data_IF_004253483543
#
_entry.id   IF_004253483543
#
_cell.length_a   1.000
_cell.length_b   1.000
_cell.length_c   1.000
_cell.angle_alpha   90.00
_cell.angle_beta   90.00
_cell.angle_gamma   90.00
#
_symmetry.space_group_name_H-M   'P 1'
#
loop_
_entity.id
_entity.type
_entity.pdbx_description
1 polymer ?
#
# COMPACT_ATOMS: atom_id res chain seq x y z
N UNK A 1 -24.34 31.21 38.47
CA UNK A 1 -23.95 30.37 37.29
C UNK A 1 -23.32 31.85 36.48
N UNK A 2 -24.04 33.48 36.56
CA UNK A 2 -23.51 34.43 35.03
C UNK A 2 -22.35 34.72 35.61
N UNK A 3 -21.72 34.77 37.15
CA UNK A 3 -20.15 34.80 36.93
C UNK A 3 -18.97 33.71 36.71
N UNK A 4 -19.24 32.98 36.94
CA UNK A 4 -18.78 31.54 36.30
C UNK A 4 -18.37 31.82 34.77
N UNK A 5 -19.94 31.86 34.23
CA UNK A 5 -19.48 32.01 32.79
C UNK A 5 -18.65 33.22 32.30
N UNK A 6 -18.64 34.11 33.28
CA UNK A 6 -18.01 35.40 32.65
C UNK A 6 -16.16 35.03 32.56
N UNK A 7 -15.86 33.85 33.54
CA UNK A 7 -14.46 33.97 33.98
C UNK A 7 -13.94 33.01 32.98
N UNK A 8 -14.92 32.00 32.28
CA UNK A 8 -14.51 31.03 31.55
C UNK A 8 -14.16 31.53 30.07
N UNK A 9 -14.87 33.10 29.62
CA UNK A 9 -14.60 33.36 28.27
C UNK A 9 -13.42 34.61 28.21
N UNK A 10 -12.68 34.81 29.56
CA UNK A 10 -11.89 35.43 29.79
C UNK A 10 -10.18 34.77 29.02
N UNK A 11 -10.43 33.44 29.41
CA UNK A 11 -9.52 32.41 29.01
C UNK A 11 -8.69 31.96 27.45
N UNK A 12 -9.81 32.35 26.80
CA UNK A 12 -9.61 31.98 25.29
C UNK A 12 -8.66 32.93 24.45
N UNK A 13 -8.03 33.87 24.74
CA UNK A 13 -7.48 35.31 24.07
C UNK A 13 -5.34 34.73 24.40
N UNK A 14 -5.21 34.01 24.29
CA UNK A 14 -3.93 33.53 23.89
C UNK A 14 -3.62 34.19 22.33
N UNK A 15 -2.68 35.25 22.34
CA UNK A 15 -2.16 36.41 21.38
C UNK A 15 -1.18 35.35 20.44
N UNK A 16 -1.29 35.16 19.22
CA UNK A 16 -0.14 35.03 18.52
C UNK A 16 0.88 36.14 18.54
N UNK A 17 1.94 36.07 18.73
CA UNK A 17 2.65 37.19 18.33
C UNK A 17 3.19 36.82 17.12
N UNK A 18 3.71 37.93 16.40
CA UNK A 18 4.38 37.35 14.72
C UNK A 18 6.49 37.16 15.40
N UNK A 19 6.78 36.49 15.78
CA UNK A 19 7.89 36.09 15.83
C UNK A 19 9.11 36.81 14.68
N UNK A 20 9.33 38.42 14.59
CA UNK A 20 10.31 38.74 13.96
C UNK A 20 11.58 37.99 14.32
N UNK A 21 11.81 37.48 12.87
CA UNK A 21 13.93 36.55 13.12
C UNK A 21 14.62 37.59 12.31
N UNK A 22 15.55 37.79 12.10
CA UNK A 22 16.79 39.22 12.09
C UNK A 22 17.24 38.48 10.54
N UNK A 23 16.86 39.20 9.24
CA UNK A 23 17.24 39.12 8.02
C UNK A 23 19.06 38.41 8.04
N UNK A 24 19.14 37.50 7.74
CA UNK A 24 20.80 36.96 8.00
C UNK A 24 20.69 36.99 6.60
N UNK A 25 22.28 37.87 6.15
CA UNK A 25 22.64 38.13 4.65
C UNK A 25 22.65 36.31 3.71
N UNK A 26 21.88 36.02 2.70
CA UNK A 26 22.48 35.38 2.11
C UNK A 26 23.89 35.72 1.23
N UNK A 27 24.70 34.93 1.64
CA UNK A 27 26.04 34.47 1.06
C UNK A 27 26.07 33.05 -0.19
N UNK A 28 25.64 33.95 -1.10
CA UNK A 28 25.78 32.74 -2.19
C UNK A 28 27.21 32.18 -2.31
N UNK A 29 27.52 30.45 -1.77
CA UNK A 29 28.13 30.14 -1.57
C UNK A 29 27.56 29.22 -3.06
N UNK A 30 28.69 29.29 -4.30
CA UNK A 30 28.56 28.66 -5.70
C UNK A 30 28.04 27.43 -5.59
N UNK A 31 27.41 26.74 -5.64
CA UNK A 31 27.28 25.18 -5.51
C UNK A 31 28.27 25.01 -6.50
N UNK A 32 28.98 23.76 -6.31
CA UNK A 32 30.19 22.81 -6.64
C UNK A 32 28.93 21.94 -7.99
N UNK A 33 28.58 21.84 -8.68
CA UNK A 33 27.72 21.01 -9.40
C UNK A 33 28.59 19.98 -9.68
N UNK A 34 28.17 18.83 -8.60
CA UNK A 34 28.91 17.44 -9.00
C UNK A 34 28.20 16.95 -9.89
N UNK A 35 29.41 16.43 -10.95
CA UNK A 35 29.34 15.95 -11.80
C UNK A 35 28.45 14.63 -11.61
N UNK A 36 27.57 14.06 -12.30
CA UNK A 36 26.82 13.39 -12.11
C UNK A 36 27.24 11.85 -12.36
N UNK A 37 27.68 10.79 -10.93
CA UNK A 37 28.17 9.76 -11.30
C UNK A 37 27.08 8.53 -12.03
N UNK A 38 28.25 8.03 -13.23
CA UNK A 38 27.39 7.58 -13.94
C UNK A 38 26.35 6.70 -13.21
N UNK A 39 25.49 6.91 -13.80
CA UNK A 39 23.75 5.84 -12.93
C UNK A 39 24.29 4.59 -13.83
N UNK A 40 23.96 3.33 -13.02
CA UNK A 40 24.49 2.07 -13.39
C UNK A 40 23.41 1.71 -14.17
N UNK A 41 23.64 1.51 -15.09
CA UNK A 41 22.50 0.69 -16.37
C UNK A 41 21.89 -0.49 -15.54
N UNK A 42 20.69 0.10 -15.22
CA UNK A 42 19.97 -0.97 -14.37
C UNK A 42 19.63 -2.00 -15.28
N UNK A 43 19.91 -3.10 -15.26
CA UNK A 43 20.19 -4.76 -16.14
C UNK A 43 18.68 -4.70 -16.02
N UNK A 44 17.62 -4.27 -17.60
CA UNK A 44 16.52 -5.04 -18.03
C UNK A 44 15.95 -5.90 -18.08
N UNK A 45 15.13 -6.01 -16.96
CA UNK A 45 14.52 -7.36 -16.23
C UNK A 45 14.16 -8.06 -17.76
N UNK A 46 14.46 -9.06 -18.09
CA UNK A 46 14.59 -9.37 -19.14
C UNK A 46 13.12 -10.82 -19.31
N UNK A 47 12.86 -10.86 -18.42
CA UNK A 47 11.38 -11.45 -18.49
C UNK A 47 10.15 -10.33 -17.23
N UNK A 48 9.36 -10.18 -17.76
CA UNK A 48 8.03 -9.63 -17.18
C UNK A 48 7.21 -10.25 -16.84
N UNK A 49 5.99 -10.16 -15.73
CA UNK A 49 4.95 -10.69 -15.34
C UNK A 49 3.98 -9.91 -15.71
N UNK A 50 3.00 -10.47 -16.80
CA UNK A 50 1.84 -9.79 -17.23
C UNK A 50 0.86 -9.44 -16.26
N UNK A 51 0.55 -10.14 -15.00
CA UNK A 51 -0.37 -9.49 -14.13
C UNK A 51 -0.38 -7.94 -13.31
N UNK A 52 1.86 -8.04 -12.98
CA UNK A 52 1.54 -6.58 -12.25
C UNK A 52 2.98 -6.25 -12.89
N UNK A 53 3.73 -6.04 -14.24
CA UNK A 53 3.87 -5.51 -14.66
C UNK A 53 5.27 -5.37 -13.87
N UNK A 54 5.71 -6.20 -13.13
CA UNK A 54 7.37 -6.35 -12.69
C UNK A 54 7.93 -7.11 -13.18
N UNK A 55 9.18 -7.12 -13.38
CA UNK A 55 10.04 -8.21 -14.00
C UNK A 55 10.56 -9.21 -12.99
N UNK A 56 10.42 -10.74 -13.46
CA UNK A 56 11.23 -11.74 -12.85
C UNK A 56 12.81 -12.00 -13.02
N UNK A 57 13.06 -12.71 -12.63
CA UNK A 57 14.61 -13.37 -12.48
C UNK A 57 14.37 -14.42 -13.30
N UNK A 58 13.60 -15.10 -13.33
CA UNK A 58 13.32 -16.66 -13.49
C UNK A 58 12.28 -16.51 -14.75
N UNK A 59 12.61 -17.09 -16.14
CA UNK A 59 11.44 -17.37 -16.78
C UNK A 59 10.36 -17.99 -16.12
N UNK A 60 10.34 -19.37 -15.65
CA UNK A 60 9.56 -20.48 -15.38
C UNK A 60 8.43 -19.49 -14.35
N UNK A 61 9.43 -18.96 -13.88
CA UNK A 61 8.19 -18.35 -12.65
C UNK A 61 6.75 -18.02 -13.29
N UNK A 62 7.25 -17.30 -14.48
CA UNK A 62 5.97 -16.68 -15.35
C UNK A 62 5.45 -17.91 -16.76
N UNK A 63 5.64 -19.13 -16.48
CA UNK A 63 5.21 -19.84 -17.51
C UNK A 63 4.55 -20.86 -16.56
N UNK A 64 4.16 -20.58 -15.52
CA UNK A 64 2.77 -21.35 -14.42
C UNK A 64 1.43 -20.86 -15.01
N UNK A 65 0.31 -21.52 -14.61
CA UNK A 65 -0.61 -21.08 -15.23
C UNK A 65 -1.29 -20.36 -13.77
N UNK A 66 -1.62 -19.08 -13.68
CA UNK A 66 -2.07 -18.20 -12.73
C UNK A 66 -3.48 -19.08 -11.46
N UNK A 67 -3.21 -18.91 -10.25
CA UNK A 67 -4.18 -19.68 -9.51
C UNK A 67 -5.24 -18.64 -8.72
N UNK A 68 -6.45 -18.69 -8.98
CA UNK A 68 -7.61 -18.12 -7.99
C UNK A 68 -7.29 -18.62 -6.61
N UNK A 69 -7.70 -18.47 -5.95
CA UNK A 69 -7.68 -18.51 -4.17
C UNK A 69 -8.83 -17.71 -3.67
N UNK A 70 -10.23 -18.10 -3.31
CA UNK A 70 -10.83 -17.49 -2.28
C UNK A 70 -10.89 -17.40 -0.97
N UNK A 71 -9.84 -16.62 0.09
CA UNK A 71 -9.57 -16.04 1.25
C UNK A 71 -10.76 -15.77 1.86
N UNK A 72 -11.07 -16.34 3.41
CA UNK A 72 -11.80 -15.38 4.02
C UNK A 72 -11.59 -13.82 4.58
N UNK A 73 -12.13 -13.35 5.02
CA UNK A 73 -12.04 -11.61 5.56
C UNK A 73 -12.67 -11.58 6.50
N UNK A 74 -13.46 -12.57 7.44
CA UNK A 74 -14.21 -12.17 8.95
C UNK A 74 -12.96 -11.82 9.69
N UNK A 75 -13.23 -11.28 10.68
CA UNK A 75 -12.70 -10.92 11.76
C UNK A 75 -11.86 -11.67 12.69
N UNK A 76 -12.61 -13.03 12.63
CA UNK A 76 -11.98 -14.08 13.42
C UNK A 76 -11.03 -15.15 12.36
N UNK A 77 -11.14 -14.61 11.02
CA UNK A 77 -10.11 -15.20 9.99
C UNK A 77 -8.87 -14.57 10.56
N UNK A 78 -8.56 -13.67 10.07
CA UNK A 78 -7.32 -12.66 10.23
C UNK A 78 -6.51 -13.22 11.22
N UNK A 79 -5.12 -12.93 10.88
CA UNK A 79 -4.13 -12.23 9.85
C UNK A 79 -4.44 -14.13 8.55
N UNK A 80 -4.55 -13.25 7.40
CA UNK A 80 -4.69 -14.09 6.39
C UNK A 80 -2.92 -14.93 6.09
N UNK A 81 -3.06 -16.30 5.66
CA UNK A 81 -1.58 -16.72 5.22
C UNK A 81 -1.49 -16.74 3.84
N UNK A 82 -0.35 -16.26 3.44
CA UNK A 82 -0.20 -15.80 1.73
C UNK A 82 -0.42 -14.82 0.89
N UNK A 83 -1.27 -13.85 1.76
CA UNK A 83 -2.13 -12.91 0.65
C UNK A 83 -1.21 -11.72 0.10
N UNK A 84 0.16 -11.85 0.89
CA UNK A 84 1.34 -10.67 0.25
C UNK A 84 1.84 -11.32 -0.73
N UNK A 85 1.83 -12.30 -0.97
CA UNK A 85 2.21 -13.16 -2.04
C UNK A 85 1.69 -12.88 -3.62
N UNK A 86 0.11 -12.31 -3.52
CA UNK A 86 -0.40 -12.47 -4.14
C UNK A 86 0.11 -11.51 -5.40
N UNK A 87 0.14 -11.64 -6.59
CA UNK A 87 -0.07 -10.71 -7.59
C UNK A 87 -0.75 -9.81 -7.30
N UNK A 88 -2.76 -9.78 -7.52
CA UNK A 88 -3.95 -9.42 -7.92
C UNK A 88 -4.57 -10.21 -6.41
N UNK A 89 -5.44 -8.71 -5.69
CA UNK A 89 -6.03 -9.51 -4.78
C UNK A 89 -7.68 -8.53 -5.32
N UNK A 90 -8.61 -9.49 -5.27
CA UNK A 90 -10.26 -9.14 -5.41
C UNK A 90 -10.85 -8.51 -4.02
N UNK A 91 -11.19 -7.49 -3.36
CA UNK A 91 -12.22 -7.84 -2.60
C UNK A 91 -13.71 -7.56 -3.08
N UNK A 92 -14.80 -7.62 -2.65
CA UNK A 92 -16.03 -7.84 -3.26
C UNK A 92 -17.01 -8.74 -1.57
N UNK A 93 -18.57 -7.75 -1.99
CA UNK A 93 -19.46 -8.03 -0.47
C UNK A 93 -19.80 -9.23 -1.00
N UNK A 94 -20.46 -10.31 0.13
CA UNK A 94 -20.50 -11.22 0.50
C UNK A 94 -22.15 -11.24 1.17
N UNK A 95 -22.80 -12.07 2.09
CA UNK A 95 -23.71 -11.99 2.36
C UNK A 95 -23.49 -11.30 4.14
N UNK A 96 -24.36 -10.78 4.87
CA UNK A 96 -23.93 -10.13 6.00
C UNK A 96 -23.04 -9.37 6.30
N UNK A 97 -23.09 -8.18 4.83
CA UNK A 97 -22.24 -6.98 5.30
C UNK A 97 -20.45 -7.31 5.59
N UNK A 98 -20.10 -8.51 5.17
CA UNK A 98 -19.27 -8.96 5.20
C UNK A 98 -18.67 -9.18 3.54
N UNK A 99 -17.09 -9.06 3.48
CA UNK A 99 -16.11 -9.13 1.97
C UNK A 99 -15.62 -10.49 2.30
N UNK A 100 -15.36 -11.24 1.09
CA UNK A 100 -14.04 -11.89 0.90
C UNK A 100 -12.89 -11.81 -0.15
N UNK A 101 -11.82 -12.00 -0.12
CA UNK A 101 -10.83 -11.90 -1.14
C UNK A 101 -10.83 -12.90 -2.24
N UNK A 102 -10.55 -12.93 -3.66
CA UNK A 102 -9.84 -13.60 -4.37
C UNK A 102 -8.50 -12.54 -4.19
N UNK A 103 -7.82 -13.82 -4.23
CA UNK A 103 -6.05 -13.70 -4.33
C UNK A 103 -6.00 -14.71 -5.79
N UNK A 104 -5.24 -13.97 -6.42
CA UNK A 104 -4.51 -14.50 -7.66
C UNK A 104 -3.07 -14.60 -7.68
N UNK A 105 -2.27 -15.86 -7.75
CA UNK A 105 -1.21 -15.97 -7.32
C UNK A 105 -0.56 -16.77 -8.98
N UNK A 106 0.63 -16.18 -9.81
CA UNK A 106 1.38 -16.65 -10.46
C UNK A 106 2.56 -16.84 -10.31
N UNK A 107 3.41 -15.31 -10.39
CA UNK A 107 4.84 -15.51 -10.39
C UNK A 107 5.54 -15.44 -8.99
N UNK A 108 5.03 -15.05 -8.20
CA UNK A 108 5.12 -15.44 -6.25
C UNK A 108 4.72 -16.73 -5.62
N UNK A 109 5.86 -17.71 -5.19
CA UNK A 109 5.23 -18.55 -4.48
C UNK A 109 4.73 -18.53 -3.26
N UNK A 110 3.92 -19.12 -2.66
CA UNK A 110 3.29 -19.05 -1.30
C UNK A 110 3.61 -20.53 -0.63
N UNK A 111 4.27 -20.38 0.46
CA UNK A 111 4.06 -21.78 1.50
C UNK A 111 2.74 -22.44 1.59
N UNK A 112 1.47 -21.25 2.11
CA UNK A 112 0.35 -21.32 2.75
C UNK A 112 -0.48 -20.08 2.54
N UNK A 113 -1.17 -20.56 1.70
CA UNK A 113 -2.78 -19.77 1.40
C UNK A 113 -4.29 -19.87 2.50
N UNK A 114 -4.55 -19.27 2.79
CA UNK A 114 -5.87 -19.69 3.87
C UNK A 114 -6.05 -18.02 4.72
N UNK A 115 -7.30 -18.14 5.75
CA UNK A 115 -8.24 -19.66 5.68
C UNK A 115 -8.97 -18.99 3.59
N UNK A 116 -8.99 -20.29 3.28
CA UNK A 116 -9.69 -20.91 2.47
C UNK A 116 -11.57 -20.91 2.54
N UNK A 117 -12.13 -19.93 1.79
CA UNK A 117 -13.73 -20.33 1.66
C UNK A 117 -13.95 -20.78 0.40
N UNK A 118 -15.76 -20.44 0.93
CA UNK A 118 -16.47 -20.83 -0.86
C UNK A 118 -16.09 -19.93 -1.76
N UNK A 119 -16.31 -19.71 -2.95
CA UNK A 119 -16.12 -19.05 -3.81
C UNK A 119 -17.71 -18.47 -4.19
N UNK A 120 -18.26 -17.62 -4.92
CA UNK A 120 -19.16 -16.91 -4.94
C UNK A 120 -19.45 -16.59 -6.61
N UNK A 121 -20.68 -16.90 -7.63
CA UNK A 121 -20.34 -16.82 -9.54
C UNK A 121 -19.85 -15.56 -9.60
N UNK A 122 -19.76 -14.52 -9.17
CA UNK A 122 -19.48 -13.25 -9.28
C UNK A 122 -18.04 -13.46 -9.09
N UNK A 123 -17.39 -13.87 -8.48
CA UNK A 123 -15.85 -14.31 -8.24
C UNK A 123 -15.02 -14.95 -10.09
N UNK A 124 -15.86 -15.54 -10.40
CA UNK A 124 -15.72 -16.35 -11.62
C UNK A 124 -15.75 -15.43 -13.08
N UNK A 125 -15.98 -13.87 -13.00
CA UNK A 125 -15.59 -13.40 -13.78
C UNK A 125 -15.11 -12.34 -13.85
N UNK A 126 -13.95 -12.74 -12.64
CA UNK A 126 -12.89 -11.94 -12.11
C UNK A 126 -12.01 -13.00 -12.29
N UNK A 127 -11.70 -14.43 -12.51
CA UNK A 127 -10.85 -15.02 -12.18
C UNK A 127 -9.96 -15.68 -13.59
#
# INVERSE_FOLDING_TARGET
MLIIITIILSMTVVGCQPKQEPAETIVIEEEVIEEPEPVEEVAKEEYICLLTGLGVENEEDIKHRPVAVMIDNERNARPQSGITEADIVFEMPVEGNITRYMAIYHHLPSEKIGPVRSARPYFIDKA
#
